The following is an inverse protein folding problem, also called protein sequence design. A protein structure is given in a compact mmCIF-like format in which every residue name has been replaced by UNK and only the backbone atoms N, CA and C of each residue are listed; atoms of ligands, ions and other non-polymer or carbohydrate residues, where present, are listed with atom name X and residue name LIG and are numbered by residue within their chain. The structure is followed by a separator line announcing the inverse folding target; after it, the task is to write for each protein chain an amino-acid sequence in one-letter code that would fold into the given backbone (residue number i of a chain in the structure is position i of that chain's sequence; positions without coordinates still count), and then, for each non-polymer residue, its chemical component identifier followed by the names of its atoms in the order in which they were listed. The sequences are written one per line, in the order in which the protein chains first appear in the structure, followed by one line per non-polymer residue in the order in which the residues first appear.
data_IF_119931866509
#
_entry.id   IF_119931866509
#
_cell.length_a   1.000
_cell.length_b   1.000
_cell.length_c   1.000
_cell.angle_alpha   90.00
_cell.angle_beta   90.00
_cell.angle_gamma   90.00
#
_symmetry.space_group_name_H-M   'P 1'
#
loop_
_entity.id
_entity.type
_entity.pdbx_description
1 polymer ?
#
# COMPACT_ATOMS: atom_id res chain seq x y z
N UNK A 1 8.46 28.71 -8.09
CA UNK A 1 8.42 27.01 -9.07
C UNK A 1 9.64 26.10 -8.65
N UNK A 2 9.65 25.83 -7.90
CA UNK A 2 11.17 25.01 -7.50
C UNK A 2 11.34 23.71 -6.35
N UNK A 3 10.68 23.48 -6.05
CA UNK A 3 9.46 23.32 -4.13
C UNK A 3 9.43 21.86 -4.38
N UNK A 4 8.85 21.88 -5.81
CA UNK A 4 8.06 20.10 -5.89
C UNK A 4 8.94 19.16 -6.44
N UNK A 5 10.22 19.93 -6.80
CA UNK A 5 11.30 18.64 -8.10
C UNK A 5 11.75 18.20 -6.95
N UNK A 6 12.38 18.70 -5.92
CA UNK A 6 13.33 17.80 -4.69
C UNK A 6 12.95 16.97 -3.93
N UNK A 7 11.52 16.72 -4.25
CA UNK A 7 11.12 15.35 -4.00
C UNK A 7 11.10 14.44 -4.91
N UNK A 8 12.15 13.58 -5.20
CA UNK A 8 11.94 13.02 -6.41
C UNK A 8 11.77 11.75 -5.36
N UNK A 9 10.28 11.14 -5.06
CA UNK A 9 9.67 10.48 -4.44
C UNK A 9 10.20 9.03 -5.42
N UNK A 10 11.21 8.77 -6.15
CA UNK A 10 11.15 7.77 -6.54
C UNK A 10 11.29 6.21 -5.72
N UNK A 11 11.16 6.31 -5.20
CA UNK A 11 10.51 5.46 -4.05
C UNK A 11 11.44 4.38 -4.25
N UNK A 12 12.04 3.19 -4.00
CA UNK A 12 12.91 2.12 -3.99
C UNK A 12 11.89 1.20 -4.34
N UNK A 13 10.91 1.67 -4.57
CA UNK A 13 9.76 0.14 -4.55
C UNK A 13 10.26 -0.80 -5.16
N UNK A 14 11.61 -0.55 -6.18
CA UNK A 14 11.74 -2.23 -7.61
C UNK A 14 12.39 -3.19 -6.73
N UNK A 15 12.92 -2.95 -5.04
CA UNK A 15 13.17 -4.12 -4.58
C UNK A 15 11.88 -4.68 -3.65
N UNK A 16 12.07 -6.25 -3.98
CA UNK A 16 10.70 -6.87 -3.78
C UNK A 16 10.54 -7.23 -1.93
N UNK A 17 11.60 -7.10 -0.95
CA UNK A 17 11.90 -6.87 0.21
C UNK A 17 11.20 -5.85 0.66
N UNK A 18 11.05 -4.09 0.14
CA UNK A 18 10.87 -2.82 0.32
C UNK A 18 9.13 -2.64 0.23
N UNK A 19 9.21 -3.76 -0.78
CA UNK A 19 7.41 -3.80 -1.05
C UNK A 19 6.72 -5.07 0.00
N UNK A 20 7.37 -5.28 0.30
CA UNK A 20 7.20 -6.49 1.42
C UNK A 20 6.61 -5.93 3.06
N UNK A 21 7.79 -5.05 3.37
CA UNK A 21 7.67 -3.98 4.34
C UNK A 21 7.06 -2.74 4.35
N UNK A 22 6.68 -2.58 3.08
CA UNK A 22 5.41 -1.30 3.22
C UNK A 22 3.85 -1.49 3.32
N UNK A 23 3.61 -3.00 2.87
CA UNK A 23 2.91 -3.58 2.77
C UNK A 23 1.87 -4.14 4.35
N UNK A 24 3.40 -4.54 4.92
CA UNK A 24 3.05 -5.06 5.88
C UNK A 24 2.86 -3.91 7.53
N UNK A 25 3.58 -2.57 7.04
CA UNK A 25 3.20 -1.66 7.76
C UNK A 25 1.72 -1.09 7.40
N UNK A 26 1.25 -1.25 6.26
CA UNK A 26 -0.07 -0.34 6.12
C UNK A 26 -1.02 -1.56 6.47
N UNK A 27 -0.63 -2.64 6.41
CA UNK A 27 -2.03 -3.78 7.02
C UNK A 27 -1.39 -3.70 8.75
N UNK A 28 -0.73 -3.28 9.34
CA UNK A 28 -0.63 -3.10 10.86
C UNK A 28 -1.30 -1.69 11.19
N UNK A 29 -0.93 -0.84 10.31
CA UNK A 29 -1.57 0.43 10.57
C UNK A 29 -2.83 0.83 10.28
N UNK A 30 -3.28 0.26 9.45
CA UNK A 30 -4.85 0.25 9.27
C UNK A 30 -5.78 0.06 10.33
N UNK A 31 -6.00 -1.10 10.98
CA UNK A 31 -6.48 -1.20 11.86
C UNK A 31 -6.07 -0.57 13.25
N UNK A 32 -4.94 -0.26 13.10
CA UNK A 32 -4.49 0.56 14.60
C UNK A 32 -5.16 2.05 14.52
N UNK A 33 -5.22 2.30 13.53
CA UNK A 33 -5.90 4.04 12.98
C UNK A 33 -7.15 3.89 13.38
N UNK A 34 -8.17 2.61 12.44
CA UNK A 34 -9.27 3.02 12.55
C UNK A 34 -9.55 2.49 14.06
N UNK A 35 -9.14 1.70 14.76
CA UNK A 35 -9.47 1.61 16.15
C UNK A 35 -10.14 2.67 16.76
N UNK A 36 -9.29 3.96 16.23
CA UNK A 36 -9.91 5.36 16.77
C UNK A 36 -11.06 5.76 16.18
N UNK A 37 -11.03 5.48 15.18
CA UNK A 37 -12.40 6.20 14.63
C UNK A 37 -13.81 4.97 14.65
N UNK A 38 -13.84 4.36 15.66
CA UNK A 38 -15.08 3.27 15.91
C UNK A 38 -15.79 3.09 14.58
N UNK A 39 -15.16 2.64 13.81
CA UNK A 39 -15.55 1.63 12.72
C UNK A 39 -15.28 0.41 12.27
N UNK A 40 -16.11 -0.53 12.10
CA UNK A 40 -15.59 -1.78 11.97
C UNK A 40 -14.24 -2.38 11.95
N UNK A 41 -13.53 -3.27 12.41
CA UNK A 41 -11.74 -3.36 12.26
C UNK A 41 -12.37 -4.09 10.81
N UNK A 42 -13.48 -5.32 10.58
CA UNK A 42 -13.24 -5.74 9.28
C UNK A 42 -13.38 -4.01 8.12
N UNK A 43 -13.91 -3.92 7.73
CA UNK A 43 -14.08 -2.26 7.04
C UNK A 43 -13.42 -2.21 6.73
N UNK A 44 -12.22 -1.72 7.85
CA UNK A 44 -10.92 -1.02 7.50
C UNK A 44 -9.99 -1.67 6.92
N UNK A 45 -10.10 -3.00 7.39
CA UNK A 45 -9.62 -3.94 6.26
C UNK A 45 -9.27 -4.23 4.95
N UNK A 46 -10.79 -4.05 4.63
CA UNK A 46 -11.08 -4.17 3.28
C UNK A 46 -11.04 -2.67 2.40
N UNK A 47 -11.04 -1.53 3.48
CA UNK A 47 -10.67 0.00 2.76
C UNK A 47 -8.88 -0.43 2.35
N UNK A 48 -8.55 -0.64 3.54
CA UNK A 48 -6.67 -0.24 3.66
C UNK A 48 -6.48 -1.47 2.19
N UNK A 49 -7.27 -2.65 2.32
CA UNK A 49 -6.78 -3.51 0.88
C UNK A 49 -7.18 -3.35 -0.02
N UNK A 50 -8.13 -1.99 -0.55
CA UNK A 50 -8.51 -1.87 -1.88
C UNK A 50 -7.65 -0.44 -2.06
N UNK A 51 -7.12 0.07 -1.43
CA UNK A 51 -6.81 1.30 -1.09
C UNK A 51 -4.58 0.61 -1.81
N UNK A 52 -4.19 -0.17 -0.82
CA UNK A 52 -3.48 -1.16 -1.42
C UNK A 52 -2.91 -1.78 -2.55
N UNK A 53 -4.58 -2.75 -2.97
CA UNK A 53 -4.38 -3.01 -4.38
C UNK A 53 -4.46 -2.89 -5.56
N UNK A 54 -4.61 -3.55 -6.36
CA UNK A 54 -3.83 -2.90 -7.77
C UNK A 54 -4.94 -1.78 -8.30
N UNK A 55 -6.03 -1.70 -7.96
CA UNK A 55 -6.77 -0.68 -7.92
C UNK A 55 -6.92 1.03 -7.12
N UNK A 56 -5.95 0.51 -5.96
CA UNK A 56 -5.67 1.63 -5.49
C UNK A 56 -4.09 2.50 -5.74
N UNK A 57 -3.23 1.96 -4.53
CA UNK A 57 -1.70 2.28 -5.16
C UNK A 57 -0.67 1.60 -5.90
N UNK A 58 -1.82 0.39 -6.19
CA UNK A 58 -0.80 -0.58 -7.24
C UNK A 58 0.11 -1.35 -6.75
N UNK A 59 0.52 -1.19 -5.18
CA UNK A 59 1.81 -2.02 -4.89
C UNK A 59 1.47 -3.33 -4.87
N UNK A 60 0.64 -4.02 -4.69
CA UNK A 60 0.04 -5.13 -5.71
C UNK A 60 -0.12 -5.21 -6.93
N UNK A 61 0.87 -4.71 -7.61
CA UNK A 61 0.98 -5.02 -9.51
C UNK A 61 1.10 -6.41 -9.50
N UNK A 62 0.10 -7.06 -9.75
CA UNK A 62 0.12 -8.19 -10.25
C UNK A 62 1.55 -8.25 -11.37
N UNK A 63 2.43 -8.68 -10.73
CA UNK A 63 3.51 -9.00 -11.32
C UNK A 63 2.72 -10.26 -12.59
N UNK A 64 2.76 -9.35 -13.92
CA UNK A 64 2.74 -10.41 -14.89
C UNK A 64 3.42 -11.43 -15.26
N UNK A 65 3.82 -12.43 -14.26
CA UNK A 65 4.21 -13.48 -13.81
C UNK A 65 2.99 -14.52 -13.15
N UNK A 66 2.23 -14.13 -13.01
CA UNK A 66 1.01 -14.85 -12.54
C UNK A 66 -0.27 -14.51 -13.62
N UNK A 67 0.72 -14.84 -14.79
CA UNK A 67 -0.40 -15.47 -16.01
C UNK A 67 0.24 -16.55 -15.73
N UNK A 68 -0.49 -18.06 -15.15
CA UNK A 68 -0.19 -19.39 -15.51
C UNK A 68 -0.43 -19.73 -16.65
N UNK A 69 1.20 -19.71 -17.32
CA UNK A 69 1.82 -20.94 -18.61
C UNK A 69 0.99 -21.80 -18.12
#
# INVERSE_FOLDING_TARGET
MTLLAVLDLTLPLTNPVLKFFVILTVILSAPLILNKFRIPHILGLIIAGAIIGPNGINLLLRDSSIILS
#
